data_IF_390989984563
#
_entry.id   IF_390989984563
#
_cell.length_a   1.000
_cell.length_b   1.000
_cell.length_c   1.000
_cell.angle_alpha   90.00
_cell.angle_beta   90.00
_cell.angle_gamma   90.00
#
_symmetry.space_group_name_H-M   'P 1'
#
loop_
_entity.id
_entity.type
_entity.pdbx_description
1 polymer ?
#
# COMPACT_ATOMS: atom_id res chain seq x y z
N UNK A 1 -14.51 12.16 62.90
CA UNK A 1 -14.93 11.68 61.35
C UNK A 1 -16.21 11.93 60.83
N UNK A 2 -16.30 12.49 59.69
CA UNK A 2 -17.80 13.15 58.66
C UNK A 2 -18.36 14.46 59.07
N UNK A 3 -18.40 14.97 58.00
CA UNK A 3 -19.48 15.94 57.59
C UNK A 3 -19.96 17.65 57.64
N UNK A 4 -18.88 17.60 56.65
CA UNK A 4 -19.28 18.86 55.73
C UNK A 4 -19.92 18.32 54.20
N UNK A 5 -21.21 18.42 54.29
CA UNK A 5 -22.51 18.41 53.44
C UNK A 5 -22.44 19.66 52.42
N UNK A 6 -22.13 19.14 51.24
CA UNK A 6 -23.02 19.74 50.18
C UNK A 6 -22.68 21.16 49.89
N UNK A 7 -22.18 21.76 48.74
CA UNK A 7 -22.89 22.66 47.34
C UNK A 7 -22.36 23.10 46.78
N UNK A 8 -22.30 22.97 45.12
CA UNK A 8 -22.08 23.61 43.63
C UNK A 8 -20.56 23.67 43.56
N UNK A 9 -20.01 23.29 42.42
CA UNK A 9 -20.59 23.27 40.79
C UNK A 9 -19.53 24.40 40.16
N UNK A 10 -18.76 23.71 39.13
CA UNK A 10 -18.77 24.76 38.03
C UNK A 10 -17.17 23.72 37.14
N UNK A 11 -17.77 23.21 36.32
CA UNK A 11 -16.93 22.45 35.58
C UNK A 11 -16.48 23.63 34.27
N UNK A 12 -15.16 23.75 33.81
CA UNK A 12 -14.34 24.38 32.78
C UNK A 12 -13.76 24.01 32.25
N UNK A 13 -13.86 23.00 31.25
CA UNK A 13 -12.81 21.97 30.61
C UNK A 13 -12.25 22.96 29.24
N UNK A 14 -11.13 23.48 29.47
CA UNK A 14 -10.33 24.11 28.06
C UNK A 14 -9.27 23.54 27.72
N UNK A 15 -8.87 21.95 27.36
CA UNK A 15 -7.89 21.22 26.94
C UNK A 15 -7.89 22.17 25.39
N UNK A 16 -7.43 23.04 25.19
CA UNK A 16 -6.82 23.59 23.60
C UNK A 16 -5.97 22.68 23.21
N UNK A 17 -6.24 21.51 22.70
CA UNK A 17 -5.23 20.64 21.84
C UNK A 17 -6.26 20.94 20.41
N UNK A 18 -5.24 21.70 20.07
CA UNK A 18 -5.08 22.22 18.67
C UNK A 18 -4.69 20.69 18.13
N UNK A 19 -5.29 19.92 17.89
CA UNK A 19 -4.89 18.87 16.46
C UNK A 19 -5.25 19.62 15.41
N UNK A 20 -4.22 20.20 14.81
CA UNK A 20 -4.30 20.30 13.61
C UNK A 20 -4.49 19.13 12.44
N UNK A 21 -5.76 19.26 11.83
CA UNK A 21 -5.76 17.99 10.44
C UNK A 21 -4.78 18.19 9.72
N UNK A 22 -3.22 17.26 9.90
CA UNK A 22 -2.54 17.62 8.88
C UNK A 22 -2.71 16.37 8.02
N UNK A 23 -3.11 16.84 6.74
CA UNK A 23 -3.59 16.18 5.42
C UNK A 23 -3.90 17.08 4.68
N UNK A 24 -3.42 17.57 3.94
CA UNK A 24 -3.24 18.06 2.14
C UNK A 24 -2.28 17.84 1.40
N UNK A 25 -3.00 16.29 1.12
CA UNK A 25 -1.90 15.09 0.21
C UNK A 25 -2.83 15.68 -1.07
N UNK A 26 -1.93 16.70 -2.37
CA UNK A 26 -2.82 17.12 -3.23
C UNK A 26 -2.59 15.83 -4.44
N UNK A 27 -3.67 15.95 -4.97
CA UNK A 27 -4.21 14.57 -6.19
C UNK A 27 -2.82 14.47 -6.81
N UNK A 28 -2.03 15.25 -7.39
CA UNK A 28 -0.79 15.28 -7.88
C UNK A 28 0.24 14.04 -7.05
N UNK A 29 0.30 14.36 -5.30
CA UNK A 29 0.90 13.50 -4.17
C UNK A 29 -0.04 11.70 -4.41
N UNK A 30 -1.42 11.99 -4.66
CA UNK A 30 -2.38 10.40 -4.91
C UNK A 30 -1.74 9.74 -5.91
N UNK A 31 -2.11 10.70 -7.13
CA UNK A 31 -1.20 9.99 -8.33
C UNK A 31 0.08 9.20 -8.53
N UNK A 32 1.24 9.77 -8.11
CA UNK A 32 2.68 9.53 -7.69
C UNK A 32 2.49 8.43 -6.86
N UNK A 33 1.86 7.96 -5.18
CA UNK A 33 1.46 6.76 -4.93
C UNK A 33 1.03 6.36 -5.26
N UNK A 34 -0.36 6.24 -6.33
CA UNK A 34 -0.70 5.16 -6.80
C UNK A 34 0.43 4.22 -8.11
N UNK A 35 1.00 5.27 -8.63
CA UNK A 35 2.40 5.01 -9.55
C UNK A 35 3.51 4.13 -9.41
N UNK A 36 4.07 4.47 -7.95
CA UNK A 36 4.89 3.95 -7.09
C UNK A 36 4.15 2.78 -6.41
N UNK A 37 3.42 2.55 -6.29
CA UNK A 37 2.43 1.24 -5.26
C UNK A 37 2.27 0.15 -6.62
N UNK A 38 1.70 0.54 -7.87
CA UNK A 38 2.15 -0.38 -8.81
C UNK A 38 3.11 -0.58 -9.40
N UNK A 39 3.85 0.60 -9.53
CA UNK A 39 5.39 -0.27 -10.07
C UNK A 39 6.03 -1.33 -9.27
N UNK A 40 5.64 -0.98 -7.61
CA UNK A 40 6.01 -2.37 -6.60
C UNK A 40 5.28 -3.49 -6.80
N UNK A 41 3.85 -3.13 -7.08
CA UNK A 41 3.37 -4.71 -7.29
C UNK A 41 3.77 -5.21 -8.61
N UNK A 42 4.13 -4.39 -9.90
CA UNK A 42 4.98 -4.94 -10.81
C UNK A 42 6.10 -5.83 -10.82
N UNK A 43 7.18 -5.15 -9.85
CA UNK A 43 7.85 -5.75 -9.42
C UNK A 43 8.00 -7.37 -8.60
N UNK A 44 6.76 -7.36 -7.63
CA UNK A 44 6.13 -8.26 -7.01
C UNK A 44 6.04 -9.41 -7.79
N UNK A 45 5.05 -8.90 -8.84
CA UNK A 45 4.69 -10.19 -9.91
C UNK A 45 5.74 -10.46 -10.33
N UNK A 46 6.63 -9.83 -10.69
CA UNK A 46 7.96 -10.29 -11.52
C UNK A 46 9.11 -11.30 -10.58
N UNK A 47 8.91 -11.10 -8.76
CA UNK A 47 9.85 -11.82 -8.04
C UNK A 47 9.02 -13.24 -8.13
N UNK A 48 7.50 -13.07 -8.12
CA UNK A 48 6.83 -14.26 -7.75
C UNK A 48 6.72 -15.22 -8.59
N UNK A 49 7.01 -14.39 -10.27
CA UNK A 49 7.43 -15.27 -11.66
C UNK A 49 8.55 -15.91 -11.60
N UNK A 50 9.61 -15.58 -11.06
CA UNK A 50 10.77 -15.61 -10.71
C UNK A 50 11.06 -16.65 -9.88
N UNK A 51 10.29 -17.50 -8.97
CA UNK A 51 10.23 -17.96 -7.80
C UNK A 51 8.84 -19.36 -8.62
N UNK A 52 8.50 -18.91 -9.23
CA UNK A 52 7.82 -20.20 -9.70
C UNK A 52 6.36 -20.63 -9.00
N UNK A 53 5.61 -19.49 -8.60
CA UNK A 53 4.68 -19.44 -8.05
C UNK A 53 3.88 -18.89 -8.13
N UNK A 54 3.94 -18.00 -9.68
CA UNK A 54 2.76 -17.66 -10.09
C UNK A 54 3.17 -17.60 -11.80
N UNK A 55 2.49 -17.28 -12.93
CA UNK A 55 3.12 -17.12 -14.05
C UNK A 55 3.28 -15.48 -14.32
N UNK A 56 3.80 -15.32 -15.88
CA UNK A 56 3.97 -14.00 -16.20
C UNK A 56 3.43 -12.96 -16.45
N UNK A 57 2.12 -13.55 -16.88
CA UNK A 57 0.90 -13.27 -17.28
C UNK A 57 0.15 -12.04 -16.47
N UNK A 58 0.49 -12.23 -15.35
CA UNK A 58 -0.01 -11.19 -14.19
C UNK A 58 0.60 -9.87 -14.41
N UNK A 59 2.08 -9.84 -14.77
CA UNK A 59 2.81 -8.85 -14.59
C UNK A 59 2.64 -8.36 -15.99
N UNK A 60 2.27 -8.94 -17.08
CA UNK A 60 1.73 -8.21 -18.37
C UNK A 60 0.85 -7.86 -18.23
N UNK A 61 -0.72 -8.04 -17.35
CA UNK A 61 -1.82 -7.45 -16.84
C UNK A 61 -1.36 -6.45 -16.52
N UNK A 62 -0.18 -6.36 -15.00
CA UNK A 62 -0.23 -5.30 -14.09
C UNK A 62 0.29 -4.22 -14.90
N UNK A 63 1.67 -4.45 -16.36
CA UNK A 63 1.83 -3.14 -17.43
C UNK A 63 0.88 -2.15 -17.70
N UNK A 64 0.15 -3.27 -18.23
CA UNK A 64 -1.21 -2.29 -18.85
C UNK A 64 -1.92 -1.41 -17.84
N UNK A 65 -2.08 -1.76 -16.14
CA UNK A 65 -3.12 -1.14 -15.37
C UNK A 65 -1.94 0.32 -15.30
N UNK A 66 -0.56 -0.20 -15.23
CA UNK A 66 1.04 0.97 -15.18
C UNK A 66 0.22 1.88 -16.08
N UNK A 67 0.12 1.62 -17.60
CA UNK A 67 -0.19 2.24 -18.35
C UNK A 67 -1.10 3.38 -18.62
N UNK A 68 -1.94 3.03 -17.75
CA UNK A 68 -3.43 3.68 -17.43
C UNK A 68 -3.57 5.16 -16.20
N UNK A 69 -1.79 4.75 -15.43
CA UNK A 69 -2.09 5.49 -14.41
C UNK A 69 -0.84 6.79 -15.00
N UNK A 70 -1.48 8.41 -15.17
CA UNK A 70 -0.65 9.47 -15.66
C UNK A 70 0.56 9.13 -15.19
N UNK A 71 1.89 9.11 -15.60
CA UNK A 71 2.95 8.79 -15.29
C UNK A 71 3.58 10.30 -14.60
N UNK A 72 4.12 10.02 -13.44
CA UNK A 72 4.70 11.66 -13.10
C UNK A 72 5.80 12.02 -13.84
N UNK A 73 6.18 13.40 -13.44
CA UNK A 73 6.95 13.90 -14.16
C UNK A 73 8.63 13.49 -13.74
N UNK A 74 8.89 12.66 -12.51
CA UNK A 74 9.52 12.04 -12.06
C UNK A 74 9.53 10.49 -11.60
N UNK A 75 9.94 9.71 -12.83
CA UNK A 75 9.83 8.38 -12.42
C UNK A 75 10.71 7.34 -11.50
N UNK A 76 11.72 8.43 -10.88
CA UNK A 76 12.75 7.71 -10.18
C UNK A 76 12.02 6.57 -8.86
N UNK A 77 10.94 7.52 -7.81
CA UNK A 77 10.27 6.43 -6.65
C UNK A 77 9.39 5.61 -7.49
N UNK A 78 8.99 5.22 -8.05
CA UNK A 78 8.20 4.38 -9.03
C UNK A 78 9.35 3.06 -9.61
N UNK A 79 10.66 3.50 -9.95
CA UNK A 79 11.82 2.51 -10.83
C UNK A 79 12.15 1.83 -9.54
N UNK A 80 12.63 2.83 -8.32
CA UNK A 80 13.21 2.05 -6.85
C UNK A 80 12.09 1.15 -6.34
N UNK A 81 10.36 1.47 -6.38
CA UNK A 81 9.49 0.76 -5.92
C UNK A 81 8.95 -0.27 -6.95
N UNK A 82 9.51 -0.28 -8.07
CA UNK A 82 9.87 -1.83 -8.81
C UNK A 82 10.79 -2.51 -8.01
N UNK A 83 12.16 -1.94 -8.47
CA UNK A 83 13.43 -2.77 -7.64
C UNK A 83 13.41 -3.17 -6.19
N UNK A 84 12.61 -2.65 -5.22
CA UNK A 84 11.97 -3.39 -4.25
C UNK A 84 11.47 -4.37 -4.27
N UNK A 85 10.13 -4.03 -5.25
CA UNK A 85 9.44 -5.41 -5.43
C UNK A 85 9.70 -6.25 -5.91
N UNK A 86 10.97 -6.49 -7.17
CA UNK A 86 11.89 -7.45 -7.42
C UNK A 86 12.60 -8.11 -6.48
N UNK A 87 12.92 -7.55 -5.51
CA UNK A 87 13.37 -8.06 -4.12
C UNK A 87 12.59 -9.17 -3.11
N UNK A 88 11.46 -8.94 -3.49
CA UNK A 88 10.20 -9.42 -3.06
C UNK A 88 9.97 -8.48 -1.72
N UNK A 89 9.97 -7.21 -1.63
CA UNK A 89 10.01 -6.38 -0.85
C UNK A 89 8.70 -4.93 -0.89
N UNK A 90 7.73 -5.41 -0.43
CA UNK A 90 6.25 -4.37 -0.28
C UNK A 90 6.66 -2.98 0.03
N UNK A 91 6.77 -2.17 -0.80
CA UNK A 91 7.31 -0.45 -0.59
C UNK A 91 5.98 -0.05 -1.04
N UNK A 92 5.25 0.31 0.01
CA UNK A 92 3.97 1.44 0.05
C UNK A 92 4.27 2.64 1.01
N UNK A 93 3.38 3.75 0.64
CA UNK A 93 3.17 4.77 1.63
C UNK A 93 4.52 5.42 2.51
N UNK A 94 5.89 4.66 1.98
CA UNK A 94 6.79 4.71 2.53
C UNK A 94 7.46 3.74 3.80
N UNK A 95 6.58 2.77 3.83
CA UNK A 95 7.06 1.34 4.60
C UNK A 95 7.09 0.26 3.70
N UNK A 96 8.27 -0.21 4.36
CA UNK A 96 8.68 -1.47 3.40
C UNK A 96 8.75 -2.63 4.38
N UNK A 97 8.18 -4.06 3.62
CA UNK A 97 7.93 -5.39 4.05
C UNK A 97 8.00 -6.43 3.26
N UNK A 98 9.17 -7.19 3.96
CA UNK A 98 9.32 -8.41 3.22
C UNK A 98 8.11 -9.41 3.10
N UNK A 99 7.52 -10.05 1.96
CA UNK A 99 6.81 -10.58 1.84
C UNK A 99 6.74 -11.93 2.47
N UNK A 100 7.66 -12.67 2.67
CA UNK A 100 8.02 -13.54 3.78
C UNK A 100 7.76 -13.17 4.98
N UNK A 101 7.99 -12.01 5.70
CA UNK A 101 7.77 -11.09 6.65
C UNK A 101 6.20 -11.30 6.75
N UNK A 102 5.14 -10.87 5.83
CA UNK A 102 3.69 -10.70 5.93
C UNK A 102 2.92 -11.80 5.65
N UNK A 103 3.93 -12.99 4.82
CA UNK A 103 3.21 -14.56 4.94
C UNK A 103 3.16 -15.14 6.21
N UNK A 104 3.85 -15.18 7.00
CA UNK A 104 4.52 -15.34 8.30
C UNK A 104 3.58 -14.82 9.26
N UNK A 105 3.19 -13.75 9.39
CA UNK A 105 1.92 -12.36 10.13
C UNK A 105 0.82 -12.66 9.52
N UNK A 106 0.52 -13.41 8.71
CA UNK A 106 -0.78 -14.12 8.13
C UNK A 106 -0.89 -15.65 8.32
N UNK A 107 -0.04 -15.86 8.83
CA UNK A 107 0.01 -17.52 9.12
C UNK A 107 -0.37 -18.53 7.71
N UNK A 108 0.71 -17.41 6.45
CA UNK A 108 0.30 -18.31 5.18
C UNK A 108 1.89 -18.43 4.76
N UNK A 109 2.11 -18.43 3.01
CA UNK A 109 3.64 -18.63 2.78
C UNK A 109 3.57 -17.87 1.54
N UNK A 110 4.75 -17.44 1.01
CA UNK A 110 4.89 -16.55 -0.29
C UNK A 110 4.37 -16.94 -1.28
N UNK A 111 4.34 -17.90 -1.71
CA UNK A 111 3.43 -18.90 -2.52
C UNK A 111 1.91 -18.62 -2.31
N UNK A 112 1.65 -18.70 -1.61
CA UNK A 112 0.16 -18.49 -1.05
C UNK A 112 -0.12 -16.76 -1.49
N UNK A 113 0.50 -15.58 -1.06
CA UNK A 113 0.44 -14.71 -1.47
C UNK A 113 0.34 -14.29 -2.50
N UNK A 114 1.92 -14.74 -3.43
CA UNK A 114 2.22 -14.26 -4.94
C UNK A 114 1.20 -15.28 -5.53
N UNK A 115 0.11 -15.99 -5.36
CA UNK A 115 -0.89 -16.18 -6.27
C UNK A 115 -2.00 -15.70 -6.12
N UNK A 116 -2.89 -14.98 -4.96
CA UNK A 116 -3.57 -14.54 -4.48
C UNK A 116 -3.22 -13.01 -5.31
N UNK A 117 -2.26 -12.61 -5.07
CA UNK A 117 -1.88 -10.99 -5.79
C UNK A 117 -1.94 -11.19 -7.29
N UNK A 118 -1.69 -12.27 -7.84
CA UNK A 118 -1.03 -12.83 -9.28
C UNK A 118 -3.07 -13.15 -10.33
N UNK A 119 -3.73 -13.74 -9.21
CA UNK A 119 -5.23 -13.94 -9.59
C UNK A 119 -5.67 -12.36 -9.38
N UNK A 120 -5.73 -11.76 -8.32
CA UNK A 120 -6.35 -10.65 -8.49
C UNK A 120 -5.76 -9.72 -9.68
N UNK A 121 -4.57 -9.36 -9.72
CA UNK A 121 -4.30 -8.53 -11.00
C UNK A 121 -4.57 -9.12 -12.37
N UNK A 122 -4.79 -10.33 -12.45
CA UNK A 122 -5.79 -11.04 -13.25
C UNK A 122 -7.12 -10.58 -13.62
N UNK A 123 -7.75 -11.01 -12.45
CA UNK A 123 -8.83 -10.01 -12.34
C UNK A 123 -9.40 -8.66 -12.80
N UNK A 124 -8.31 -8.08 -12.47
CA UNK A 124 -8.44 -6.44 -12.97
C UNK A 124 -8.16 -6.34 -14.14
N UNK A 125 -7.44 -7.13 -14.92
CA UNK A 125 -7.31 -7.41 -16.33
C UNK A 125 -8.14 -7.39 -17.29
N UNK A 126 -8.81 -7.97 -16.67
CA UNK A 126 -10.38 -8.83 -16.93
C UNK A 126 -11.47 -7.78 -17.55
N UNK A 127 -11.26 -7.06 -16.37
CA UNK A 127 -12.76 -5.45 -16.06
C UNK A 127 -11.85 -4.62 -17.16
N UNK A 128 -10.89 -4.76 -17.56
CA UNK A 128 -10.35 -3.75 -18.68
C UNK A 128 -10.81 -3.38 -19.67
N UNK A 129 -11.61 -1.87 -20.09
CA UNK A 129 -12.09 -2.35 -21.34
C UNK A 129 -11.23 -3.10 -23.09
N UNK A 130 -11.51 -3.44 -23.54
CA UNK A 130 -11.50 -4.14 -24.66
C UNK A 130 -10.76 -3.07 -26.20
#
# INVERSE_FOLDING_TARGET
MNFYKSLMAATAVALLGSAAPSFAQTQADQLKVAYQAARNQLGILGYCADKGYTDAAAADVQKKLIAMIPAPADASGGDAAEAAGRKGTISAMGMEQPIEAIAKMTNGTPATYCKQIGDLVKQMGAKLPQ
#
